data_IF_385549976800
#
_entry.id   IF_385549976800
#
_cell.length_a   1.000
_cell.length_b   1.000
_cell.length_c   1.000
_cell.angle_alpha   90.00
_cell.angle_beta   90.00
_cell.angle_gamma   90.00
#
_symmetry.space_group_name_H-M   'P 1'
#
loop_
_entity.id
_entity.type
_entity.pdbx_description
1 polymer ?
#
# COMPACT_ATOMS: atom_id res chain seq x y z
N UNK A 1 17.24 0.94 16.95
CA UNK A 1 16.21 -0.32 16.93
C UNK A 1 16.41 -1.21 18.41
N UNK A 2 15.94 -0.50 19.20
CA UNK A 2 16.34 -1.91 20.28
C UNK A 2 15.42 -3.32 20.10
N UNK A 3 16.66 -4.08 19.84
CA UNK A 3 16.35 -5.57 19.60
C UNK A 3 15.25 -6.36 19.87
N UNK A 4 14.34 -6.91 19.68
CA UNK A 4 13.38 -7.77 20.38
C UNK A 4 13.88 -8.64 20.77
N UNK A 5 13.76 -9.14 22.58
CA UNK A 5 14.44 -10.05 23.24
C UNK A 5 14.24 -11.34 22.18
N UNK A 6 15.40 -12.29 22.21
CA UNK A 6 15.54 -13.62 21.53
C UNK A 6 14.55 -14.55 21.16
N UNK A 7 13.55 -14.58 22.31
CA UNK A 7 12.56 -15.65 22.05
C UNK A 7 11.60 -15.07 20.71
N UNK A 8 11.52 -13.65 20.81
CA UNK A 8 10.83 -12.81 20.16
C UNK A 8 10.66 -12.91 18.72
N UNK A 9 11.89 -13.24 18.62
CA UNK A 9 12.74 -12.07 17.22
C UNK A 9 12.36 -13.02 15.74
N UNK A 10 12.00 -14.50 15.74
CA UNK A 10 11.10 -14.72 14.98
C UNK A 10 10.09 -14.46 14.56
N UNK A 11 9.14 -14.19 15.54
CA UNK A 11 7.84 -13.87 15.04
C UNK A 11 8.15 -12.08 14.82
N UNK A 12 8.41 -11.75 15.24
CA UNK A 12 9.19 -10.29 14.31
C UNK A 12 9.62 -10.44 12.77
N UNK A 13 10.49 -11.09 12.72
CA UNK A 13 11.13 -11.66 11.28
C UNK A 13 9.84 -11.69 10.44
N UNK A 14 8.91 -12.75 11.16
CA UNK A 14 8.05 -12.83 10.10
C UNK A 14 7.03 -12.16 9.69
N UNK A 15 6.84 -10.66 10.64
CA UNK A 15 5.89 -9.66 10.00
C UNK A 15 6.30 -9.02 9.60
N UNK A 16 7.96 -8.91 9.13
CA UNK A 16 8.98 -7.76 8.27
C UNK A 16 8.68 -8.85 6.94
N UNK A 17 8.46 -10.46 7.05
CA UNK A 17 8.35 -10.77 5.61
C UNK A 17 6.81 -10.55 4.89
N UNK A 18 5.85 -10.43 6.14
CA UNK A 18 4.83 -10.54 5.64
C UNK A 18 4.36 -9.21 4.94
N UNK A 19 5.28 -7.53 5.85
CA UNK A 19 4.87 -6.44 5.59
C UNK A 19 5.19 -6.03 4.69
N UNK A 20 6.68 -7.04 3.95
CA UNK A 20 7.19 -6.43 2.74
C UNK A 20 6.67 -7.47 1.15
N UNK A 21 5.96 -8.73 1.64
CA UNK A 21 5.25 -8.90 0.79
C UNK A 21 3.93 -8.73 0.39
N UNK A 22 3.36 -8.05 1.37
CA UNK A 22 1.50 -7.36 1.20
C UNK A 22 2.16 -5.79 0.50
N UNK A 23 3.30 -5.04 0.80
CA UNK A 23 3.76 -4.35 0.16
C UNK A 23 3.62 -4.47 -1.08
N UNK A 24 4.73 -5.50 -1.41
CA UNK A 24 4.90 -5.94 -2.78
C UNK A 24 3.50 -5.87 -3.75
N UNK A 25 2.39 -6.83 -3.35
CA UNK A 25 0.95 -6.67 -3.29
C UNK A 25 0.57 -5.43 -3.90
N UNK A 26 0.20 -4.99 -2.70
CA UNK A 26 -0.12 -3.54 -3.16
C UNK A 26 0.32 -2.74 -4.24
N UNK A 27 1.74 -2.75 -4.15
CA UNK A 27 2.23 -1.78 -5.35
C UNK A 27 1.96 -2.59 -6.40
N UNK A 28 1.95 -3.88 -6.68
CA UNK A 28 1.41 -4.73 -8.12
C UNK A 28 -0.25 -4.22 -8.27
N UNK A 29 -1.21 -4.02 -7.64
CA UNK A 29 -2.31 -3.53 -7.93
C UNK A 29 -2.25 -2.01 -7.77
N UNK A 30 -1.14 -1.06 -7.50
CA UNK A 30 -1.50 0.07 -7.96
C UNK A 30 -0.28 0.34 -9.65
N UNK A 31 0.23 -0.64 -9.61
CA UNK A 31 0.87 -0.78 -11.37
C UNK A 31 -0.39 -1.24 -12.37
N UNK A 32 -1.20 -2.39 -11.86
CA UNK A 32 -2.13 -2.79 -12.71
C UNK A 32 -3.14 -1.40 -13.21
N UNK A 33 -3.47 -1.20 -12.21
CA UNK A 33 -4.49 0.21 -11.68
C UNK A 33 -4.02 1.11 -12.37
N UNK A 34 -2.95 1.69 -12.85
CA UNK A 34 -2.44 2.75 -13.48
C UNK A 34 -2.16 2.11 -14.47
N UNK A 35 -1.50 1.05 -15.30
CA UNK A 35 -1.92 0.45 -16.87
C UNK A 35 -3.40 0.59 -16.57
N UNK A 36 -4.47 0.19 -16.29
CA UNK A 36 -5.57 -0.28 -16.77
C UNK A 36 -6.11 1.24 -17.31
N UNK A 37 -5.65 2.76 -16.78
CA UNK A 37 -6.13 3.75 -17.02
C UNK A 37 -5.36 4.48 -18.53
N UNK A 38 -4.69 3.99 -18.62
CA UNK A 38 -4.03 4.73 -19.75
C UNK A 38 -3.75 3.00 -21.00
N UNK A 39 -5.10 2.73 -20.78
CA UNK A 39 -5.39 1.78 -21.82
C UNK A 39 -5.28 2.18 -23.56
N UNK A 40 -4.95 1.27 -24.70
CA UNK A 40 -4.97 1.70 -26.13
C UNK A 40 -6.13 2.18 -26.36
N UNK A 41 -7.04 2.03 -25.92
CA UNK A 41 -8.51 3.21 -26.19
C UNK A 41 -7.88 4.69 -26.26
N UNK A 42 -7.39 5.01 -24.69
CA UNK A 42 -7.14 6.28 -24.14
C UNK A 42 -5.85 6.68 -25.08
N UNK A 43 -4.62 6.34 -25.00
CA UNK A 43 -3.63 6.49 -25.69
C UNK A 43 -3.80 6.70 -27.39
N UNK A 44 -4.39 6.05 -28.10
CA UNK A 44 -4.77 6.09 -29.37
C UNK A 44 -5.46 7.99 -29.47
N UNK A 45 -5.30 8.73 -28.48
CA UNK A 45 -5.82 9.70 -29.07
C UNK A 45 -4.63 10.98 -28.75
N UNK A 46 -3.03 10.56 -29.08
CA UNK A 46 -2.08 10.65 -28.06
C UNK A 46 -0.96 10.91 -29.88
N UNK A 47 -1.42 10.34 -30.52
CA UNK A 47 -0.38 10.10 -31.65
C UNK A 47 1.00 9.31 -31.93
N UNK A 48 0.82 8.52 -30.61
CA UNK A 48 2.11 7.51 -30.29
C UNK A 48 2.58 6.23 -31.38
N UNK A 49 3.48 6.19 -31.37
CA UNK A 49 3.99 4.88 -31.85
C UNK A 49 4.01 3.85 -30.78
N UNK A 50 4.15 3.02 -31.12
CA UNK A 50 4.03 1.69 -29.75
C UNK A 50 4.74 1.42 -29.10
N UNK A 51 5.59 1.56 -29.06
CA UNK A 51 7.17 1.73 -28.04
C UNK A 51 7.31 2.83 -27.19
N UNK A 52 6.45 4.27 -27.64
CA UNK A 52 5.44 5.06 -26.53
C UNK A 52 4.76 4.68 -26.08
N UNK A 53 3.76 4.17 -26.54
CA UNK A 53 2.26 3.84 -25.97
C UNK A 53 2.39 2.79 -24.78
N UNK A 54 3.53 1.78 -25.27
CA UNK A 54 3.86 1.08 -24.17
C UNK A 54 4.43 1.89 -22.92
N UNK A 55 5.70 2.48 -22.96
CA UNK A 55 6.41 2.86 -21.90
C UNK A 55 5.23 3.72 -21.45
N UNK A 56 4.32 4.62 -21.79
CA UNK A 56 3.61 5.75 -21.03
C UNK A 56 3.19 4.67 -19.75
N UNK A 57 1.99 3.58 -20.48
CA UNK A 57 1.38 2.81 -19.61
C UNK A 57 1.83 2.39 -18.61
N UNK A 58 3.86 1.68 -18.75
CA UNK A 58 4.27 0.76 -17.94
C UNK A 58 4.33 1.68 -16.72
N UNK A 59 4.11 3.19 -16.61
CA UNK A 59 4.32 4.24 -15.24
C UNK A 59 4.38 5.14 -15.81
N UNK A 60 4.21 6.19 -15.00
CA UNK A 60 4.10 7.68 -14.61
C UNK A 60 5.37 8.34 -15.25
N UNK A 61 6.19 7.50 -14.91
CA UNK A 61 7.67 8.23 -15.22
C UNK A 61 8.12 8.30 -16.66
N UNK A 62 7.38 7.21 -17.69
CA UNK A 62 7.33 6.88 -18.60
C UNK A 62 6.62 7.68 -19.72
N UNK A 63 5.00 7.98 -18.98
CA UNK A 63 4.17 8.83 -19.61
C UNK A 63 4.68 10.25 -19.28
N UNK A 64 4.91 10.84 -18.52
CA UNK A 64 5.63 12.17 -18.54
C UNK A 64 7.11 12.10 -19.31
N UNK A 65 7.69 10.87 -19.96
CA UNK A 65 8.91 11.16 -20.50
C UNK A 65 8.79 11.38 -21.87
N UNK A 66 7.67 10.30 -22.01
CA UNK A 66 6.79 10.40 -23.25
C UNK A 66 6.25 11.70 -23.98
N UNK A 67 5.30 12.04 -22.89
CA UNK A 67 4.59 13.69 -23.20
C UNK A 67 5.88 14.69 -23.40
N UNK A 68 6.63 14.68 -22.79
CA UNK A 68 7.71 15.21 -23.42
C UNK A 68 8.47 15.45 -24.59
N UNK A 69 8.77 14.52 -25.19
CA UNK A 69 9.71 13.97 -26.39
C UNK A 69 8.51 14.23 -27.43
N UNK A 70 7.09 13.86 -26.79
CA UNK A 70 6.08 14.55 -28.17
C UNK A 70 5.87 15.80 -28.17
N UNK A 71 5.87 16.29 -27.35
CA UNK A 71 5.50 17.83 -26.53
C UNK A 71 4.02 18.08 -26.25
N UNK A 72 3.37 16.70 -25.70
CA UNK A 72 1.92 16.75 -25.58
C UNK A 72 2.03 16.49 -24.12
N UNK A 73 1.30 17.86 -23.19
CA UNK A 73 1.59 18.53 -22.28
C UNK A 73 0.04 17.52 -21.51
N UNK A 74 -1.13 17.53 -22.14
CA UNK A 74 -2.30 16.60 -21.63
C UNK A 74 -2.07 15.50 -21.43
N UNK A 75 -1.20 14.42 -22.23
CA UNK A 75 -0.60 13.37 -21.58
C UNK A 75 0.12 13.26 -20.38
N UNK A 76 0.51 14.36 -20.37
CA UNK A 76 1.57 14.52 -18.72
C UNK A 76 0.29 14.62 -17.81
N UNK A 77 -0.34 15.30 -17.73
CA UNK A 77 -2.06 15.83 -16.91
C UNK A 77 -2.24 14.35 -16.85
N UNK A 78 -2.32 13.68 -17.99
CA UNK A 78 -3.15 12.18 -18.24
C UNK A 78 -2.67 11.03 -17.05
N UNK A 79 -1.05 11.07 -17.34
CA UNK A 79 -0.46 10.11 -16.78
C UNK A 79 -0.33 10.37 -15.26
N UNK A 80 -0.06 11.63 -14.72
CA UNK A 80 -0.44 12.04 -13.31
C UNK A 80 -1.88 11.94 -12.60
N UNK A 81 -3.00 11.90 -12.97
CA UNK A 81 -4.61 11.69 -13.16
C UNK A 81 -4.23 10.13 -12.67
N UNK A 82 -4.11 8.95 -13.64
CA UNK A 82 -3.95 7.72 -13.41
C UNK A 82 -3.54 7.52 -12.23
N UNK A 83 -1.54 7.89 -12.34
CA UNK A 83 -1.75 7.53 -10.74
C UNK A 83 -2.01 8.04 -9.62
N UNK A 84 -2.28 9.00 -9.43
CA UNK A 84 -3.28 9.35 -8.31
C UNK A 84 -4.30 8.44 -7.67
N UNK A 85 -5.10 8.22 -9.01
CA UNK A 85 -6.64 7.78 -9.02
C UNK A 85 -6.04 6.13 -8.58
N UNK A 86 -4.92 5.53 -9.15
CA UNK A 86 -4.45 4.16 -8.40
C UNK A 86 -3.66 4.21 -6.90
N UNK A 87 -3.41 5.16 -6.59
CA UNK A 87 -2.68 5.10 -5.71
C UNK A 87 -3.99 5.01 -4.25
N UNK A 88 -5.33 5.82 -4.89
CA UNK A 88 -6.84 5.70 -4.24
C UNK A 88 -7.26 4.46 -4.54
N UNK A 89 -7.28 3.87 -5.32
CA UNK A 89 -7.92 2.44 -5.48
C UNK A 89 -6.74 1.61 -4.52
N UNK A 90 -5.89 1.58 -4.83
CA UNK A 90 -5.04 0.76 -3.42
C UNK A 90 -4.85 1.15 -2.11
N UNK A 91 -5.41 2.42 -2.27
CA UNK A 91 -5.66 3.18 -0.88
C UNK A 91 -6.59 2.13 0.00
N UNK A 92 -8.34 1.99 -0.90
CA UNK A 92 -9.08 1.46 -0.42
C UNK A 92 -9.04 -0.18 0.07
N UNK A 93 -7.99 -0.76 -1.15
CA UNK A 93 -7.60 -2.19 -1.03
C UNK A 93 -7.06 -2.34 0.48
N UNK A 94 -5.94 -1.41 0.33
CA UNK A 94 -5.39 -1.51 1.89
C UNK A 94 -6.15 -1.37 3.20
N UNK A 95 -7.06 -0.24 2.98
CA UNK A 95 -8.24 -0.13 3.91
C UNK A 95 -9.30 -1.43 3.86
N UNK A 96 -9.48 -2.15 3.08
CA UNK A 96 -10.32 -3.18 3.71
C UNK A 96 -9.17 -4.28 4.23
N UNK A 97 -8.38 -4.38 3.86
CA UNK A 97 -7.34 -5.67 4.63
C UNK A 97 -7.02 -5.22 5.60
N UNK A 98 -6.73 -3.99 6.07
CA UNK A 98 -6.97 -3.91 7.66
C UNK A 98 -8.26 -3.74 8.45
N UNK A 99 -9.41 -3.51 7.62
CA UNK A 99 -10.55 -3.90 8.20
C UNK A 99 -10.89 -5.54 8.62
N UNK A 100 -10.57 -6.34 7.71
CA UNK A 100 -10.22 -7.67 7.61
C UNK A 100 -9.04 -7.92 8.78
N UNK A 101 -8.03 -7.20 9.16
CA UNK A 101 -7.39 -7.94 10.08
C UNK A 101 -7.77 -7.56 11.23
N UNK A 102 -8.28 -5.93 11.62
CA UNK A 102 -8.88 -5.41 13.11
C UNK A 102 -10.21 -6.95 13.44
N UNK A 103 -10.61 -7.37 12.66
CA UNK A 103 -12.15 -7.86 12.46
C UNK A 103 -11.56 -9.49 13.01
N UNK A 104 -10.74 -10.10 12.39
CA UNK A 104 -9.55 -11.28 12.99
C UNK A 104 -9.41 -11.10 14.02
N UNK A 105 -8.62 -9.88 14.53
CA UNK A 105 -8.09 -9.34 15.43
C UNK A 105 -9.13 -9.60 17.28
N UNK A 106 -10.31 -8.96 16.39
CA UNK A 106 -11.22 -8.64 17.92
C UNK A 106 -11.43 -10.09 18.14
N UNK A 107 -11.96 -10.94 16.90
CA UNK A 107 -13.00 -12.17 16.91
C UNK A 107 -11.66 -13.17 17.89
N UNK A 108 -10.33 -13.43 17.48
CA UNK A 108 -9.59 -14.38 17.81
C UNK A 108 -8.78 -13.87 19.14
N UNK A 109 -8.21 -12.57 19.87
CA UNK A 109 -8.06 -12.23 20.59
C UNK A 109 -8.38 -11.81 21.88
N UNK A 110 -8.66 -12.71 22.92
CA UNK A 110 -9.63 -12.67 24.01
C UNK A 110 -9.48 -11.46 25.18
N UNK A 111 -10.12 -10.98 25.52
CA UNK A 111 -9.94 -9.51 26.10
C UNK A 111 -9.40 -9.82 27.42
N UNK A 112 -8.09 -9.44 27.60
CA UNK A 112 -6.79 -9.26 28.63
C UNK A 112 -8.16 -9.07 29.99
N UNK A 113 -8.38 -10.17 31.48
CA UNK A 113 -9.38 -9.28 32.36
C UNK A 113 -7.93 -8.52 33.26
N UNK A 114 -8.03 -7.06 33.55
CA UNK A 114 -7.69 -6.37 33.84
C UNK A 114 -7.64 -7.06 35.41
N UNK A 115 -6.78 -7.84 36.04
CA UNK A 115 -6.52 -7.65 37.28
C UNK A 115 -7.00 -6.10 38.15
N UNK A 116 -7.85 -5.99 38.85
CA UNK A 116 -8.27 -4.88 39.64
C UNK A 116 -6.72 -4.86 40.86
N UNK A 117 -5.94 -4.26 40.35
CA UNK A 117 -4.98 -3.94 41.78
C UNK A 117 -5.71 -3.40 42.74
N UNK A 118 -6.31 -4.17 43.91
CA UNK A 118 -7.51 -3.37 44.54
C UNK A 118 -6.00 -2.75 45.68
N UNK A 119 -6.25 -1.65 46.02
CA UNK A 119 -5.42 -0.83 46.95
C UNK A 119 -5.42 -1.80 47.87
N UNK A 120 -3.88 -1.96 48.51
CA UNK A 120 -3.68 -2.61 49.48
C UNK A 120 -2.96 -1.44 50.37
N UNK A 121 -3.87 -1.17 51.68
CA UNK A 121 -3.48 -0.23 52.32
C UNK A 121 -2.76 -1.15 53.98
N UNK A 122 -2.36 -2.37 53.83
CA UNK A 122 -2.05 -3.28 54.85
C UNK A 122 -0.13 -3.26 54.98
N UNK A 123 0.35 -2.42 53.98
CA UNK A 123 1.95 -2.43 54.37
C UNK A 123 2.28 -1.40 55.52
N UNK A 124 1.75 -0.57 56.45
CA UNK A 124 1.57 -0.06 57.07
C UNK A 124 1.39 -0.50 58.74
N UNK A 125 1.92 -2.17 58.93
CA UNK A 125 2.01 -2.04 60.28
C UNK A 125 2.61 -3.58 60.88
N UNK A 126 3.65 -3.40 60.85
CA UNK A 126 4.63 -4.72 61.80
C UNK A 126 5.66 -4.62 61.45
#
# INVERSE_FOLDING_TARGET
>A
MSGSPQEKAGNAAALEETAYELGSVLGSIAAAAYSARLSDSVLAGYDLNDQQAEAARESVGGGIEVAAQTGNGELASRAAEAFVDSLTQTGLVGFFTMLVAAGIVTVLVPPHPRHHQANNPLTTAR
#
